data_IF_772229316610
#
_entry.id   IF_772229316610
#
_cell.length_a   1.000
_cell.length_b   1.000
_cell.length_c   1.000
_cell.angle_alpha   90.00
_cell.angle_beta   90.00
_cell.angle_gamma   90.00
#
_symmetry.space_group_name_H-M   'P 1'
#
loop_
_entity.id
_entity.type
_entity.pdbx_description
1 polymer ?
2 non-polymer ?
3 water ?
#
# COMPACT_ATOMS: atom_id res chain seq x y z
N UNK A 3 -5.52 29.93 22.24
CA UNK A 3 -4.79 28.69 22.66
C UNK A 3 -5.74 27.68 23.39
N UNK A 4 -6.44 26.90 22.55
CA UNK A 4 -7.68 26.19 22.90
C UNK A 4 -7.51 24.69 23.03
N UNK A 5 -8.19 24.12 24.02
CA UNK A 5 -8.13 22.72 24.34
C UNK A 5 -9.44 22.01 23.97
N UNK A 6 -9.34 20.95 23.17
CA UNK A 6 -10.48 20.10 22.85
C UNK A 6 -10.58 18.97 23.86
N UNK A 7 -11.79 18.74 24.34
CA UNK A 7 -12.01 17.70 25.32
C UNK A 7 -13.19 16.87 24.89
N UNK A 8 -13.03 15.58 24.88
CA UNK A 8 -14.10 14.74 24.41
C UNK A 8 -14.54 13.90 25.56
N UNK A 9 -15.82 13.97 25.88
CA UNK A 9 -16.43 13.10 26.84
C UNK A 9 -17.39 12.21 26.07
N UNK A 10 -17.77 11.06 26.67
CA UNK A 10 -18.77 10.17 26.10
C UNK A 10 -18.16 9.00 25.30
N UNK A 11 -16.87 9.10 24.97
CA UNK A 11 -16.19 8.08 24.13
C UNK A 11 -15.23 7.15 24.86
N UNK A 12 -15.12 5.93 24.35
CA UNK A 12 -14.35 4.88 24.99
C UNK A 12 -13.70 3.94 23.98
N UNK A 13 -12.44 3.60 24.26
CA UNK A 13 -11.74 2.57 23.54
C UNK A 13 -11.09 3.10 22.29
N UNK A 14 -11.23 2.32 21.23
CA UNK A 14 -10.76 2.61 19.88
C UNK A 14 -11.46 3.86 19.23
N UNK A 15 -12.74 4.04 19.56
CA UNK A 15 -13.54 5.19 19.14
C UNK A 15 -12.94 6.47 19.66
N UNK A 16 -12.68 6.49 20.98
CA UNK A 16 -12.04 7.63 21.63
C UNK A 16 -10.73 8.05 20.92
N UNK A 17 -9.90 7.07 20.58
CA UNK A 17 -8.58 7.30 19.99
C UNK A 17 -8.68 7.79 18.55
N UNK A 18 -9.54 7.14 17.74
CA UNK A 18 -9.75 7.59 16.37
C UNK A 18 -10.34 9.03 16.30
N UNK A 19 -11.09 9.43 17.31
CA UNK A 19 -11.51 10.82 17.43
C UNK A 19 -10.34 11.74 17.85
N UNK A 20 -9.77 11.54 19.05
CA UNK A 20 -8.68 12.40 19.59
C UNK A 20 -7.63 12.68 18.55
N UNK A 21 -7.34 11.66 17.75
CA UNK A 21 -6.32 11.73 16.72
C UNK A 21 -6.82 12.70 15.66
N UNK A 22 -8.01 12.42 15.15
CA UNK A 22 -8.67 13.25 14.17
C UNK A 22 -8.79 14.73 14.66
N UNK A 23 -8.69 14.94 15.97
CA UNK A 23 -8.80 16.28 16.56
C UNK A 23 -7.54 17.15 16.55
N UNK A 24 -6.41 16.59 16.99
CA UNK A 24 -5.15 17.35 17.04
C UNK A 24 -4.72 17.79 15.64
N UNK A 25 -5.33 17.14 14.65
CA UNK A 25 -5.40 17.59 13.24
C UNK A 25 -5.53 19.10 13.04
N UNK A 26 -6.45 19.74 13.76
CA UNK A 26 -6.62 21.19 13.68
C UNK A 26 -5.86 21.93 14.77
N UNK A 27 -5.85 23.25 14.62
CA UNK A 27 -5.21 24.17 15.57
C UNK A 27 -5.80 24.07 16.97
N UNK A 33 -11.96 30.82 17.88
CA UNK A 33 -12.74 29.87 18.72
C UNK A 33 -14.27 29.99 18.56
N UNK A 34 -14.69 30.74 17.53
CA UNK A 34 -16.08 31.03 17.12
C UNK A 34 -16.86 29.84 16.53
N UNK A 35 -18.08 30.10 16.03
CA UNK A 35 -18.94 29.05 15.45
C UNK A 35 -18.29 28.36 14.24
N UNK A 36 -17.58 29.12 13.41
CA UNK A 36 -16.83 28.54 12.30
C UNK A 36 -15.82 27.46 12.77
N UNK A 37 -14.98 27.78 13.75
CA UNK A 37 -14.04 26.79 14.32
C UNK A 37 -14.73 25.56 14.98
N UNK A 38 -15.79 25.79 15.76
CA UNK A 38 -16.59 24.70 16.35
C UNK A 38 -17.12 23.73 15.29
N UNK A 39 -17.57 24.25 14.14
CA UNK A 39 -18.18 23.40 13.10
C UNK A 39 -17.09 22.50 12.49
N UNK A 40 -15.90 23.07 12.31
CA UNK A 40 -14.74 22.33 11.87
C UNK A 40 -14.38 21.20 12.83
N UNK A 41 -14.57 21.42 14.12
CA UNK A 41 -14.44 20.37 15.16
C UNK A 41 -15.55 19.32 15.08
N UNK A 42 -16.75 19.76 14.85
CA UNK A 42 -17.84 18.82 14.69
C UNK A 42 -17.55 17.92 13.49
N UNK A 43 -17.15 18.51 12.37
CA UNK A 43 -16.82 17.72 11.18
C UNK A 43 -15.79 16.63 11.49
N UNK A 44 -14.65 17.08 12.01
CA UNK A 44 -13.59 16.18 12.41
C UNK A 44 -14.06 15.00 13.31
N UNK A 45 -14.96 15.25 14.25
CA UNK A 45 -15.38 14.20 15.15
C UNK A 45 -16.21 13.19 14.36
N UNK A 46 -17.00 13.74 13.43
CA UNK A 46 -17.86 12.94 12.57
C UNK A 46 -17.07 12.02 11.64
N UNK A 47 -16.00 12.53 11.04
CA UNK A 47 -15.09 11.70 10.21
C UNK A 47 -14.53 10.48 10.99
N UNK A 48 -13.91 10.75 12.13
CA UNK A 48 -13.56 9.69 13.08
C UNK A 48 -14.60 8.62 13.43
N UNK A 49 -15.87 9.00 13.51
CA UNK A 49 -16.88 8.00 13.85
C UNK A 49 -17.39 7.17 12.65
N UNK A 50 -17.58 7.84 11.48
CA UNK A 50 -17.94 7.19 10.20
C UNK A 50 -16.95 6.06 9.95
N UNK A 51 -15.65 6.39 9.98
CA UNK A 51 -14.57 5.42 9.71
C UNK A 51 -14.72 4.19 10.56
N UNK A 52 -15.34 4.38 11.72
CA UNK A 52 -15.48 3.32 12.64
C UNK A 52 -16.90 2.81 12.74
N UNK A 53 -17.73 3.35 11.87
CA UNK A 53 -19.04 2.73 11.63
C UNK A 53 -20.23 3.49 12.19
N UNK A 54 -19.97 4.69 12.71
CA UNK A 54 -20.98 5.51 13.38
C UNK A 54 -21.31 6.74 12.56
N UNK A 55 -22.41 6.66 11.80
CA UNK A 55 -22.78 7.73 10.88
C UNK A 55 -23.72 8.76 11.47
N UNK A 56 -24.47 8.36 12.48
CA UNK A 56 -25.44 9.25 13.12
C UNK A 56 -25.19 9.47 14.64
N UNK A 57 -24.10 10.16 15.03
CA UNK A 57 -23.86 10.40 16.43
C UNK A 57 -24.56 11.70 16.89
N UNK A 58 -24.39 12.05 18.17
CA UNK A 58 -24.76 13.37 18.70
C UNK A 58 -23.54 14.10 19.27
N UNK A 59 -23.35 15.34 18.91
CA UNK A 59 -22.24 16.14 19.42
C UNK A 59 -22.83 17.44 20.04
N UNK A 60 -22.77 17.57 21.37
CA UNK A 60 -23.18 18.81 22.09
C UNK A 60 -21.97 19.47 22.73
N UNK A 61 -21.60 20.65 22.23
CA UNK A 61 -20.46 21.43 22.72
C UNK A 61 -20.78 22.27 23.95
N UNK A 62 -19.83 22.28 24.90
CA UNK A 62 -19.83 23.24 26.01
C UNK A 62 -18.54 24.06 25.96
N UNK A 63 -18.66 25.33 25.59
CA UNK A 63 -17.51 26.23 25.54
C UNK A 63 -17.32 27.01 26.84
N UNK A 64 -16.24 26.72 27.55
CA UNK A 64 -16.03 27.24 28.89
C UNK A 64 -15.35 28.60 28.76
N UNK A 65 -15.61 29.52 29.72
CA UNK A 65 -15.09 30.90 29.58
C UNK A 65 -13.54 30.99 29.73
N UNK A 66 -12.85 31.87 28.95
CA UNK A 66 -11.37 32.00 28.96
C UNK A 66 -10.81 32.03 30.37
N UNK A 67 -10.10 30.97 30.81
CA UNK A 67 -10.00 30.68 32.25
C UNK A 67 -9.10 31.68 33.00
N UNK A 68 -9.11 31.64 34.34
CA UNK A 68 -8.35 32.60 35.16
C UNK A 68 -7.02 32.94 34.47
N UNK A 69 -6.13 31.95 34.35
CA UNK A 69 -5.06 31.89 33.32
C UNK A 69 -4.77 30.41 32.96
N UNK A 70 -4.09 30.19 31.84
CA UNK A 70 -3.95 28.85 31.29
C UNK A 70 -4.67 28.71 29.97
N UNK A 71 -5.41 27.61 29.81
CA UNK A 71 -5.83 27.09 28.50
C UNK A 71 -7.39 27.02 28.35
N UNK A 72 -7.98 27.60 27.29
CA UNK A 72 -9.48 27.64 27.17
C UNK A 72 -10.18 26.37 26.71
N UNK A 73 -11.00 25.78 27.57
CA UNK A 73 -11.66 24.49 27.30
C UNK A 73 -12.94 24.60 26.45
N UNK A 74 -12.96 23.86 25.34
CA UNK A 74 -14.18 23.49 24.62
C UNK A 74 -14.46 21.98 24.82
N UNK A 75 -15.42 21.63 25.66
CA UNK A 75 -15.85 20.25 25.80
C UNK A 75 -16.69 19.89 24.58
N UNK A 76 -16.72 18.60 24.22
CA UNK A 76 -17.66 18.05 23.25
C UNK A 76 -18.21 16.69 23.76
N UNK A 77 -19.48 16.61 24.09
CA UNK A 77 -20.05 15.40 24.68
C UNK A 77 -20.65 14.54 23.56
N UNK A 78 -20.12 13.34 23.36
CA UNK A 78 -20.45 12.54 22.18
C UNK A 78 -21.18 11.28 22.54
N UNK A 79 -22.30 11.04 21.88
CA UNK A 79 -22.95 9.74 21.88
C UNK A 79 -22.85 9.17 20.46
N UNK A 80 -21.95 8.18 20.25
CA UNK A 80 -21.73 7.49 18.96
C UNK A 80 -23.03 7.17 18.20
N UNK A 81 -23.87 6.39 18.88
CA UNK A 81 -25.20 6.13 18.43
C UNK A 81 -25.21 4.75 17.85
N UNK A 82 -26.01 4.62 16.84
CA UNK A 82 -26.20 3.31 16.32
C UNK A 82 -25.18 3.15 15.19
N UNK A 83 -24.60 1.95 15.16
CA UNK A 83 -23.55 1.66 14.18
C UNK A 83 -24.11 1.01 12.88
N UNK A 84 -23.47 1.31 11.74
CA UNK A 84 -23.64 0.50 10.51
C UNK A 84 -22.90 -0.83 10.64
N UNK A 85 -23.56 -1.91 10.28
CA UNK A 85 -23.01 -3.23 10.25
C UNK A 85 -22.80 -3.75 8.82
N UNK A 86 -21.80 -4.61 8.62
CA UNK A 86 -21.63 -5.26 7.37
C UNK A 86 -22.85 -6.12 7.07
N UNK A 87 -23.59 -5.81 6.01
CA UNK A 87 -24.66 -6.67 5.60
C UNK A 87 -24.42 -7.54 4.41
N UNK A 88 -23.22 -7.50 3.85
CA UNK A 88 -22.97 -8.41 2.74
C UNK A 88 -21.66 -8.07 2.09
N UNK A 89 -20.98 -9.09 1.58
CA UNK A 89 -19.79 -8.86 0.77
C UNK A 89 -19.93 -9.66 -0.50
N UNK A 90 -19.56 -9.00 -1.58
CA UNK A 90 -19.53 -9.68 -2.83
C UNK A 90 -18.15 -9.35 -3.41
N UNK A 91 -17.19 -10.27 -3.18
CA UNK A 91 -15.85 -10.10 -3.70
C UNK A 91 -15.53 -11.17 -4.70
N UNK A 92 -15.29 -10.83 -5.97
CA UNK A 92 -14.86 -11.81 -6.95
C UNK A 92 -13.41 -11.50 -7.42
N UNK A 93 -12.61 -12.55 -7.57
CA UNK A 93 -11.20 -12.42 -8.01
C UNK A 93 -11.10 -13.10 -9.32
N UNK A 94 -10.65 -12.41 -10.35
CA UNK A 94 -10.56 -13.10 -11.64
C UNK A 94 -9.07 -13.07 -12.11
N UNK A 95 -8.74 -13.90 -13.10
CA UNK A 95 -7.42 -13.97 -13.69
C UNK A 95 -6.62 -14.88 -12.78
N UNK A 96 -5.28 -14.74 -12.75
CA UNK A 96 -4.44 -15.65 -11.94
C UNK A 96 -4.78 -15.58 -10.46
N UNK A 97 -5.36 -14.48 -10.05
CA UNK A 97 -5.69 -14.32 -8.66
C UNK A 97 -6.74 -15.28 -8.18
N UNK A 98 -7.57 -15.74 -9.08
CA UNK A 98 -8.64 -16.63 -8.71
C UNK A 98 -8.13 -17.87 -8.00
N UNK A 99 -7.00 -18.44 -8.47
CA UNK A 99 -6.43 -19.59 -7.80
C UNK A 99 -5.10 -19.31 -7.02
N UNK A 100 -4.71 -18.04 -6.84
CA UNK A 100 -3.40 -17.71 -6.32
C UNK A 100 -3.42 -17.81 -4.84
N UNK A 101 -2.45 -18.53 -4.25
CA UNK A 101 -2.32 -18.74 -2.79
C UNK A 101 -2.48 -17.43 -1.96
N UNK A 102 -1.90 -16.34 -2.46
CA UNK A 102 -1.89 -15.11 -1.62
C UNK A 102 -3.20 -14.33 -1.83
N UNK A 103 -3.74 -14.33 -3.03
CA UNK A 103 -5.06 -13.68 -3.19
C UNK A 103 -6.11 -14.49 -2.38
N UNK A 104 -6.07 -15.83 -2.44
CA UNK A 104 -7.01 -16.65 -1.61
C UNK A 104 -6.85 -16.37 -0.16
N UNK A 105 -5.62 -16.24 0.29
CA UNK A 105 -5.37 -15.88 1.69
C UNK A 105 -6.06 -14.56 2.07
N UNK A 106 -5.92 -13.54 1.23
CA UNK A 106 -6.43 -12.22 1.53
C UNK A 106 -8.01 -12.24 1.59
N UNK A 107 -8.61 -13.02 0.70
CA UNK A 107 -10.07 -13.21 0.56
C UNK A 107 -10.67 -13.60 1.91
N UNK A 108 -9.95 -14.39 2.69
CA UNK A 108 -10.38 -14.78 4.02
C UNK A 108 -10.40 -13.69 5.06
N UNK A 109 -9.73 -12.57 4.85
CA UNK A 109 -9.80 -11.49 5.83
C UNK A 109 -11.06 -10.59 5.61
N UNK A 110 -11.93 -10.89 4.66
CA UNK A 110 -13.20 -10.15 4.56
C UNK A 110 -13.96 -10.18 5.89
N UNK A 111 -14.66 -9.07 6.25
CA UNK A 111 -15.38 -9.03 7.54
C UNK A 111 -16.64 -9.85 7.47
N UNK A 112 -17.11 -10.35 8.62
CA UNK A 112 -18.30 -11.20 8.57
C UNK A 112 -19.53 -10.33 8.60
N UNK A 113 -20.56 -10.86 7.96
CA UNK A 113 -21.87 -10.24 8.03
C UNK A 113 -22.16 -10.05 9.50
N UNK A 114 -22.49 -8.84 9.90
CA UNK A 114 -22.99 -8.62 11.21
C UNK A 114 -22.04 -7.79 11.99
N UNK A 115 -20.79 -7.73 11.55
CA UNK A 115 -19.78 -6.93 12.29
C UNK A 115 -19.92 -5.46 12.01
N UNK A 116 -19.41 -4.62 12.88
CA UNK A 116 -19.44 -3.21 12.68
C UNK A 116 -18.49 -2.78 11.53
N UNK A 117 -19.02 -1.90 10.67
CA UNK A 117 -18.31 -1.35 9.55
C UNK A 117 -17.03 -0.67 10.06
N UNK A 118 -15.95 -0.98 9.35
CA UNK A 118 -14.70 -0.29 9.48
C UNK A 118 -14.21 -0.02 8.05
N UNK A 119 -14.19 1.25 7.72
CA UNK A 119 -13.80 1.68 6.43
C UNK A 119 -12.36 1.32 6.07
N UNK A 120 -11.44 1.44 7.04
CA UNK A 120 -10.05 1.09 6.80
C UNK A 120 -9.85 -0.39 6.44
N UNK A 121 -10.64 -1.32 7.01
CA UNK A 121 -10.57 -2.71 6.55
C UNK A 121 -10.81 -2.77 5.04
N UNK A 122 -11.67 -1.89 4.55
CA UNK A 122 -12.05 -1.96 3.17
C UNK A 122 -10.95 -1.34 2.32
N UNK A 123 -10.48 -0.16 2.72
CA UNK A 123 -9.33 0.55 2.13
C UNK A 123 -8.08 -0.35 2.06
N UNK A 124 -7.78 -0.96 3.20
CA UNK A 124 -6.66 -1.91 3.30
C UNK A 124 -6.79 -3.10 2.41
N UNK A 125 -8.03 -3.54 2.22
CA UNK A 125 -8.20 -4.75 1.50
C UNK A 125 -7.84 -4.42 0.04
N UNK A 126 -8.33 -3.32 -0.48
CA UNK A 126 -8.05 -3.00 -1.86
C UNK A 126 -6.55 -2.75 -2.07
N UNK A 127 -5.88 -2.22 -1.05
CA UNK A 127 -4.50 -1.85 -1.18
C UNK A 127 -3.75 -3.16 -1.18
N UNK A 128 -4.24 -4.17 -0.45
CA UNK A 128 -3.56 -5.46 -0.45
C UNK A 128 -3.59 -6.18 -1.80
N UNK A 129 -4.63 -5.99 -2.59
CA UNK A 129 -4.73 -6.71 -3.82
C UNK A 129 -3.68 -6.11 -4.81
N UNK A 130 -3.64 -4.79 -4.86
CA UNK A 130 -2.68 -4.05 -5.66
C UNK A 130 -1.22 -4.37 -5.28
N UNK A 131 -0.96 -4.49 -3.99
CA UNK A 131 0.32 -4.85 -3.49
C UNK A 131 0.72 -6.29 -3.83
N UNK A 132 -0.20 -7.26 -3.85
CA UNK A 132 0.18 -8.61 -4.23
C UNK A 132 0.39 -8.59 -5.77
N UNK A 133 -0.43 -7.84 -6.49
CA UNK A 133 -0.27 -7.76 -7.92
C UNK A 133 1.17 -7.22 -8.30
N UNK A 134 1.61 -6.17 -7.64
CA UNK A 134 2.94 -5.55 -7.92
C UNK A 134 4.09 -6.47 -7.55
N UNK A 135 4.05 -7.10 -6.39
CA UNK A 135 5.05 -8.10 -5.98
C UNK A 135 5.13 -9.27 -6.94
N UNK A 136 4.04 -9.63 -7.61
CA UNK A 136 4.10 -10.87 -8.37
C UNK A 136 3.94 -10.69 -9.78
N UNK A 137 3.90 -9.43 -10.21
CA UNK A 137 3.95 -9.31 -11.66
C UNK A 137 2.60 -9.35 -12.36
N UNK A 138 1.49 -9.14 -11.62
CA UNK A 138 0.20 -9.11 -12.31
C UNK A 138 0.00 -7.75 -12.80
N UNK A 139 0.82 -7.31 -13.75
CA UNK A 139 0.77 -5.89 -14.12
C UNK A 139 -0.49 -5.45 -14.87
N UNK A 140 -1.46 -6.34 -15.22
CA UNK A 140 -2.66 -5.83 -15.94
C UNK A 140 -3.81 -5.64 -14.90
N UNK A 141 -3.50 -5.84 -13.65
CA UNK A 141 -4.41 -5.78 -12.56
C UNK A 141 -5.37 -4.60 -12.65
N UNK A 142 -6.69 -4.84 -12.56
CA UNK A 142 -7.64 -3.71 -12.59
C UNK A 142 -8.92 -4.10 -11.79
N UNK A 143 -9.66 -3.13 -11.27
CA UNK A 143 -10.98 -3.42 -10.66
C UNK A 143 -12.07 -3.08 -11.67
N UNK A 144 -12.87 -4.04 -12.11
CA UNK A 144 -14.18 -3.75 -12.78
C UNK A 144 -15.15 -2.95 -11.83
N UNK A 145 -15.18 -3.29 -10.54
CA UNK A 145 -16.06 -2.56 -9.58
C UNK A 145 -15.34 -2.56 -8.31
N UNK A 146 -15.49 -1.49 -7.57
CA UNK A 146 -14.94 -1.48 -6.24
C UNK A 146 -15.73 -0.45 -5.49
N UNK A 147 -16.71 -0.86 -4.67
CA UNK A 147 -17.62 0.13 -4.04
C UNK A 147 -17.92 -0.24 -2.59
N UNK A 148 -17.66 0.68 -1.66
CA UNK A 148 -18.13 0.51 -0.29
C UNK A 148 -19.48 1.26 -0.29
N UNK A 149 -20.58 0.51 -0.36
CA UNK A 149 -21.92 1.11 -0.25
C UNK A 149 -22.59 1.14 1.14
N UNK A 150 -23.12 2.27 1.50
CA UNK A 150 -23.77 2.38 2.81
C UNK A 150 -25.26 2.72 2.66
N UNK A 151 -26.11 1.80 3.15
CA UNK A 151 -27.57 1.90 3.09
C UNK A 151 -27.93 2.29 4.50
N UNK A 152 -28.02 3.58 4.75
CA UNK A 152 -28.21 4.07 6.09
C UNK A 152 -29.65 3.83 6.51
N UNK A 153 -30.56 3.65 5.53
CA UNK A 153 -31.89 3.15 5.82
C UNK A 153 -31.76 1.87 6.64
N UNK A 154 -30.95 0.93 6.16
CA UNK A 154 -30.88 -0.33 6.79
C UNK A 154 -29.86 -0.40 7.91
N UNK A 155 -29.16 0.70 8.22
CA UNK A 155 -27.87 0.53 8.94
C UNK A 155 -26.95 -0.63 8.47
N UNK A 156 -26.92 -0.88 7.17
CA UNK A 156 -26.01 -1.88 6.58
C UNK A 156 -25.00 -1.32 5.53
N UNK A 157 -23.83 -1.97 5.44
CA UNK A 157 -22.73 -1.58 4.53
C UNK A 157 -22.41 -2.78 3.68
N UNK A 158 -22.12 -2.56 2.39
CA UNK A 158 -21.83 -3.65 1.46
C UNK A 158 -20.52 -3.43 0.73
N UNK A 159 -19.75 -4.49 0.59
CA UNK A 159 -18.55 -4.43 -0.20
C UNK A 159 -18.93 -5.03 -1.51
N UNK A 160 -18.66 -4.34 -2.62
CA UNK A 160 -18.71 -4.98 -3.92
C UNK A 160 -17.35 -4.75 -4.67
N UNK A 161 -16.65 -5.83 -4.97
CA UNK A 161 -15.30 -5.74 -5.53
C UNK A 161 -15.32 -6.77 -6.56
N UNK A 162 -15.12 -6.32 -7.79
CA UNK A 162 -14.84 -7.24 -8.84
C UNK A 162 -13.43 -6.93 -9.37
N UNK A 163 -12.53 -7.87 -9.13
CA UNK A 163 -11.08 -7.59 -9.30
C UNK A 163 -10.42 -8.58 -10.24
N UNK A 164 -9.70 -8.10 -11.26
CA UNK A 164 -9.01 -8.99 -12.25
C UNK A 164 -7.48 -8.81 -12.19
N UNK A 165 -6.74 -9.84 -11.74
CA UNK A 165 -5.30 -9.80 -11.69
C UNK A 165 -4.74 -9.81 -13.09
N UNK A 166 -5.41 -10.56 -13.96
CA UNK A 166 -4.92 -10.84 -15.33
C UNK A 166 -3.83 -11.89 -15.24
N UNK A 167 -3.08 -12.06 -16.32
CA UNK A 167 -2.01 -13.06 -16.21
C UNK A 167 -0.73 -12.46 -15.65
N UNK A 168 -0.04 -13.34 -14.98
CA UNK A 168 1.22 -13.10 -14.38
C UNK A 168 2.25 -12.90 -15.49
N UNK A 169 2.96 -11.79 -15.41
CA UNK A 169 4.00 -11.52 -16.41
C UNK A 169 5.23 -12.37 -16.12
N UNK A 170 6.00 -12.58 -17.17
CA UNK A 170 7.24 -13.35 -17.05
C UNK A 170 8.51 -12.50 -17.31
N UNK A 171 9.59 -12.82 -16.61
CA UNK A 171 10.89 -12.19 -16.90
C UNK A 171 11.31 -12.46 -18.34
N UNK A 172 11.65 -11.43 -19.07
CA UNK A 172 12.36 -11.67 -20.35
C UNK A 172 13.90 -11.67 -20.19
N UNK A 173 14.62 -11.22 -21.22
CA UNK A 173 16.08 -11.20 -21.20
C UNK A 173 16.60 -9.97 -20.53
N UNK A 174 17.67 -10.10 -19.75
CA UNK A 174 18.43 -8.90 -19.22
C UNK A 174 19.56 -8.42 -20.18
N UNK A 175 19.44 -7.22 -20.72
CA UNK A 175 20.45 -6.66 -21.53
C UNK A 175 21.27 -5.73 -20.65
N UNK A 176 22.59 -5.93 -20.58
CA UNK A 176 23.51 -4.98 -19.86
C UNK A 176 24.23 -4.01 -20.79
N UNK A 177 24.41 -2.81 -20.32
CA UNK A 177 25.11 -1.79 -21.04
C UNK A 177 26.05 -1.01 -20.13
N UNK A 178 27.20 -0.61 -20.68
CA UNK A 178 28.24 0.17 -19.98
C UNK A 178 29.25 -0.70 -19.24
N UNK A 179 29.11 -2.00 -19.34
CA UNK A 179 29.82 -2.87 -18.39
C UNK A 179 31.22 -3.16 -18.89
N UNK A 180 32.21 -3.34 -17.98
CA UNK A 180 33.54 -3.74 -18.41
C UNK A 180 33.59 -5.21 -18.33
N UNK A 181 32.59 -5.80 -17.69
CA UNK A 181 32.51 -7.30 -17.58
C UNK A 181 31.74 -7.76 -18.78
N UNK A 182 32.15 -8.89 -19.35
CA UNK A 182 31.56 -9.42 -20.56
C UNK A 182 30.24 -10.13 -20.17
N UNK A 183 29.32 -10.14 -21.11
CA UNK A 183 27.98 -10.58 -20.91
C UNK A 183 27.85 -11.98 -20.30
N UNK A 184 28.63 -12.91 -20.78
CA UNK A 184 28.50 -14.25 -20.29
C UNK A 184 28.51 -14.23 -18.76
N UNK A 185 29.34 -13.33 -18.20
CA UNK A 185 29.52 -13.35 -16.77
C UNK A 185 28.37 -12.60 -16.04
N UNK A 186 27.88 -11.50 -16.61
CA UNK A 186 26.68 -10.87 -16.08
C UNK A 186 25.53 -11.92 -16.11
N UNK A 187 25.31 -12.57 -17.25
CA UNK A 187 24.23 -13.53 -17.40
C UNK A 187 24.26 -14.61 -16.38
N UNK A 188 25.43 -14.90 -15.84
CA UNK A 188 25.52 -15.94 -14.83
C UNK A 188 24.95 -15.51 -13.52
N UNK A 189 25.00 -14.19 -13.27
CA UNK A 189 24.52 -13.57 -12.04
C UNK A 189 22.99 -13.40 -11.99
N UNK A 190 22.28 -13.31 -13.12
CA UNK A 190 20.84 -13.05 -13.07
C UNK A 190 20.17 -14.23 -12.27
N UNK A 191 19.42 -13.93 -11.16
CA UNK A 191 18.77 -14.96 -10.30
C UNK A 191 17.48 -15.58 -10.88
N UNK A 192 17.32 -15.57 -12.18
CA UNK A 192 16.11 -16.19 -12.75
C UNK A 192 16.44 -16.49 -14.17
N UNK A 193 15.70 -17.44 -14.70
CA UNK A 193 15.80 -17.84 -16.06
C UNK A 193 14.73 -17.07 -16.90
N UNK A 194 15.01 -16.78 -18.14
CA UNK A 194 14.05 -16.09 -19.01
C UNK A 194 12.72 -16.90 -19.10
N UNK A 195 11.54 -16.28 -18.95
CA UNK A 195 10.32 -17.09 -18.93
C UNK A 195 9.85 -17.52 -17.54
N UNK A 196 10.70 -17.37 -16.50
CA UNK A 196 10.25 -17.41 -15.10
C UNK A 196 9.24 -16.28 -14.82
N UNK A 197 8.31 -16.59 -13.93
CA UNK A 197 7.30 -15.67 -13.51
C UNK A 197 7.90 -14.56 -12.66
N UNK A 198 7.41 -13.36 -12.92
CA UNK A 198 7.96 -12.21 -12.37
C UNK A 198 7.86 -12.26 -10.87
N UNK A 199 8.90 -11.74 -10.22
CA UNK A 199 8.77 -11.53 -8.80
C UNK A 199 9.63 -10.38 -8.35
N UNK A 200 9.04 -9.42 -7.69
CA UNK A 200 9.73 -8.18 -7.39
C UNK A 200 11.01 -8.40 -6.55
N UNK A 201 11.01 -9.40 -5.68
CA UNK A 201 12.15 -9.68 -4.91
C UNK A 201 13.37 -10.20 -5.74
N UNK A 202 13.17 -10.69 -6.95
CA UNK A 202 14.27 -11.02 -7.84
C UNK A 202 14.95 -9.78 -8.44
N UNK A 203 14.23 -8.68 -8.58
CA UNK A 203 14.92 -7.41 -8.93
C UNK A 203 15.88 -6.96 -7.82
N UNK A 204 15.50 -7.25 -6.55
CA UNK A 204 16.30 -6.76 -5.43
C UNK A 204 17.54 -7.63 -5.24
N UNK A 205 17.37 -8.91 -5.51
CA UNK A 205 18.39 -9.88 -5.46
C UNK A 205 19.33 -9.72 -6.69
N UNK A 206 18.84 -9.26 -7.83
CA UNK A 206 19.71 -9.02 -8.95
C UNK A 206 20.61 -7.85 -8.55
N UNK A 207 20.05 -6.81 -7.95
CA UNK A 207 20.81 -5.66 -7.55
C UNK A 207 21.89 -6.02 -6.57
N UNK A 208 21.55 -6.88 -5.63
CA UNK A 208 22.47 -7.24 -4.61
C UNK A 208 23.62 -8.17 -5.11
N UNK A 209 23.34 -9.14 -6.00
CA UNK A 209 24.34 -10.00 -6.59
C UNK A 209 25.36 -9.17 -7.42
N UNK A 210 24.88 -8.26 -8.24
CA UNK A 210 25.63 -7.25 -8.88
C UNK A 210 26.56 -6.56 -7.88
N UNK A 211 26.01 -6.10 -6.77
CA UNK A 211 26.89 -5.41 -5.85
C UNK A 211 27.94 -6.35 -5.19
N UNK A 212 27.61 -7.61 -4.93
CA UNK A 212 28.53 -8.47 -4.20
C UNK A 212 29.82 -8.73 -5.03
N UNK A 213 29.79 -8.47 -6.33
CA UNK A 213 30.93 -8.74 -7.20
C UNK A 213 31.99 -7.60 -7.13
N UNK A 214 31.63 -6.42 -6.61
CA UNK A 214 32.49 -5.24 -6.61
C UNK A 214 32.72 -4.61 -7.94
N UNK A 215 32.07 -5.09 -9.02
CA UNK A 215 32.35 -4.56 -10.36
C UNK A 215 31.87 -3.24 -10.71
N UNK A 216 30.90 -2.67 -10.00
CA UNK A 216 30.36 -1.44 -10.62
C UNK A 216 30.13 -0.47 -9.54
N UNK A 217 30.21 0.81 -9.78
CA UNK A 217 29.74 1.66 -8.73
C UNK A 217 28.35 2.23 -8.89
N UNK A 218 27.72 1.96 -10.00
CA UNK A 218 26.37 2.35 -10.23
C UNK A 218 25.69 1.28 -11.08
N UNK A 219 24.50 0.80 -10.68
CA UNK A 219 23.61 0.09 -11.63
C UNK A 219 22.21 0.67 -11.62
N UNK A 220 21.61 0.82 -12.79
CA UNK A 220 20.19 1.22 -12.87
C UNK A 220 19.52 0.13 -13.70
N UNK A 221 18.62 -0.68 -13.06
CA UNK A 221 17.85 -1.76 -13.72
C UNK A 221 16.37 -1.34 -13.95
N UNK A 222 16.05 -1.14 -15.23
CA UNK A 222 14.78 -0.67 -15.75
C UNK A 222 14.06 -1.81 -16.50
N UNK A 223 12.93 -2.29 -15.95
CA UNK A 223 12.01 -3.20 -16.67
C UNK A 223 11.51 -2.49 -17.92
N UNK A 224 11.49 -3.12 -19.11
CA UNK A 224 10.92 -2.43 -20.30
C UNK A 224 9.44 -2.79 -20.52
N UNK A 225 8.54 -1.93 -20.02
CA UNK A 225 7.09 -2.19 -20.06
C UNK A 225 6.42 -2.05 -21.37
N UNK A 226 6.90 -1.16 -22.22
CA UNK A 226 6.26 -0.87 -23.52
C UNK A 226 6.02 -2.15 -24.36
N UNK A 227 6.99 -3.04 -24.38
CA UNK A 227 6.86 -4.33 -25.07
C UNK A 227 5.97 -5.37 -24.39
N UNK A 228 6.43 -5.71 -23.19
CA UNK A 228 5.74 -6.55 -22.24
C UNK A 228 4.21 -6.45 -22.23
N UNK A 229 3.67 -5.27 -22.48
CA UNK A 229 2.21 -5.07 -22.43
C UNK A 229 1.43 -6.14 -23.24
N UNK A 230 2.05 -6.67 -24.29
CA UNK A 230 1.31 -7.54 -25.18
C UNK A 230 1.86 -8.94 -25.36
N UNK A 231 3.01 -9.20 -24.77
CA UNK A 231 3.67 -10.51 -24.75
C UNK A 231 3.65 -11.06 -23.33
N UNK A 232 3.38 -10.22 -22.33
CA UNK A 232 3.52 -10.62 -20.91
C UNK A 232 4.95 -11.07 -20.48
N UNK A 233 5.95 -10.61 -21.27
CA UNK A 233 7.36 -10.94 -20.98
C UNK A 233 8.06 -9.60 -20.82
N UNK A 234 8.70 -9.46 -19.67
CA UNK A 234 9.27 -8.16 -19.28
C UNK A 234 10.84 -8.19 -19.42
N UNK A 235 11.39 -7.64 -20.51
CA UNK A 235 12.84 -7.49 -20.65
C UNK A 235 13.29 -6.50 -19.62
N UNK A 236 14.51 -6.72 -19.10
CA UNK A 236 15.19 -5.75 -18.28
C UNK A 236 16.40 -5.13 -19.05
N UNK A 237 16.60 -3.84 -18.89
CA UNK A 237 17.84 -3.19 -19.24
C UNK A 237 18.64 -2.74 -18.02
N UNK A 238 19.84 -3.27 -17.90
CA UNK A 238 20.78 -2.88 -16.81
C UNK A 238 21.91 -1.95 -17.28
N UNK A 239 21.84 -0.70 -16.85
CA UNK A 239 22.81 0.30 -17.21
C UNK A 239 23.77 0.41 -16.04
N UNK A 240 24.98 -0.05 -16.28
CA UNK A 240 26.03 -0.06 -15.21
C UNK A 240 27.25 0.82 -15.52
N UNK A 241 27.82 1.47 -14.50
CA UNK A 241 29.13 2.17 -14.67
C UNK A 241 30.23 1.46 -13.87
N UNK A 242 31.31 1.02 -14.56
CA UNK A 242 32.37 0.11 -14.01
C UNK A 242 33.10 0.74 -12.84
N UNK A 243 33.62 -0.06 -11.96
CA UNK A 243 34.38 0.46 -10.83
C UNK A 243 35.78 -0.10 -11.13
N UNK A 244 36.77 0.79 -11.21
CA UNK A 244 38.17 0.36 -11.47
C UNK A 244 39.21 0.61 -10.32
N UNK A 245 38.79 1.27 -9.22
CA UNK A 245 39.71 1.78 -8.17
C UNK A 245 39.82 0.88 -6.92
N UNK A 253 57.32 -3.71 -4.97
CA UNK A 253 57.44 -5.13 -4.58
C UNK A 253 58.53 -5.99 -5.24
N UNK A 254 58.49 -6.12 -6.58
CA UNK A 254 59.63 -6.67 -7.40
C UNK A 254 60.07 -5.70 -8.52
N UNK A 255 61.29 -5.89 -9.02
CA UNK A 255 61.88 -5.06 -10.10
C UNK A 255 61.29 -5.31 -11.53
N UNK A 256 60.81 -4.26 -12.21
CA UNK A 256 60.43 -4.34 -13.66
C UNK A 256 61.67 -4.56 -14.57
N UNK A 257 62.78 -3.93 -14.16
CA UNK A 257 64.09 -4.05 -14.80
C UNK A 257 64.77 -5.44 -14.73
N UNK A 258 64.00 -6.49 -14.42
CA UNK A 258 64.50 -7.84 -14.66
C UNK A 258 64.47 -8.10 -16.19
N UNK A 259 65.63 -8.43 -16.74
CA UNK A 259 65.75 -8.78 -18.15
C UNK A 259 65.50 -10.26 -18.26
N UNK A 260 65.72 -10.85 -19.46
CA UNK A 260 65.43 -12.30 -19.68
C UNK A 260 66.59 -13.26 -19.36
N UNK A 261 66.29 -14.55 -19.38
CA UNK A 261 67.31 -15.61 -19.24
C UNK A 261 68.25 -15.63 -20.47
N UNK A 262 69.55 -15.39 -20.25
CA UNK A 262 70.48 -15.19 -21.38
C UNK A 262 70.93 -16.50 -22.03
#
# INVERSE_FOLDING_TARGET
>A
MANVRLQVEGLSGQLEKNVRAQLSTIESDEVTPDRRFRARVDDAIREGLKALGYYQPTIEFDLRPPPKKGRQVLIAKVTPGVPVLIGGTDVVLRGGARTDKDYLKLLDTRPAIGTVLNQGDYENFKKSLTSIALRKGYFDSEFTKAQLGIALGLHKAFWDIDYNSGERYRFGHVTFEGSQIRDEYLQNLVPFKEGDEYESKDLAELNRRLSATGWFNSVVVAPQFDKARETKVLPLTGVVSPRTENTIETGVGYSTDVGPRVKATWKKPWMNSLEHHHHHH
#
